data_IF_522888553225
#
_entry.id   IF_522888553225
#
_cell.length_a   1.000
_cell.length_b   1.000
_cell.length_c   1.000
_cell.angle_alpha   90.00
_cell.angle_beta   90.00
_cell.angle_gamma   90.00
#
_symmetry.space_group_name_H-M   'P 1'
#
loop_
_entity.id
_entity.type
_entity.pdbx_description
1 polymer ?
#
# COMPACT_ATOMS: atom_id res chain seq x y z
N UNK A 1 -7.40 21.98 25.07
CA UNK A 1 -8.06 20.72 24.54
C UNK A 1 -7.58 19.92 23.92
N UNK A 2 -6.69 18.85 24.29
CA UNK A 2 -6.33 17.53 23.85
C UNK A 2 -6.87 16.90 22.94
N UNK A 3 -7.37 17.10 21.59
CA UNK A 3 -7.89 16.17 20.70
C UNK A 3 -6.92 15.30 20.69
N UNK A 4 -7.21 13.85 21.30
CA UNK A 4 -6.76 12.51 20.92
C UNK A 4 -5.77 12.34 19.60
N UNK A 5 -4.90 12.79 19.05
CA UNK A 5 -3.89 12.77 17.87
C UNK A 5 -4.61 11.49 17.20
N UNK A 6 -5.25 11.92 16.23
CA UNK A 6 -6.04 10.73 15.22
C UNK A 6 -5.29 9.77 14.63
N UNK A 7 -4.88 8.64 14.92
CA UNK A 7 -4.24 7.64 14.52
C UNK A 7 -4.56 7.68 13.03
N UNK A 8 -3.71 7.88 11.99
CA UNK A 8 -3.84 7.47 10.43
C UNK A 8 -4.33 5.96 9.93
N UNK A 9 -5.29 5.76 9.47
CA UNK A 9 -5.30 4.65 8.77
C UNK A 9 -4.60 4.07 7.45
N UNK A 10 -3.51 3.42 7.18
CA UNK A 10 -3.04 3.69 5.87
C UNK A 10 -3.13 2.10 4.90
N UNK A 11 -3.56 2.17 4.07
CA UNK A 11 -3.56 1.04 3.03
C UNK A 11 -2.14 0.94 2.26
N UNK A 12 -1.73 0.05 1.71
CA UNK A 12 -0.59 -0.59 0.89
C UNK A 12 -1.00 -0.98 -0.13
N UNK A 13 -1.21 -0.76 -1.06
CA UNK A 13 -1.48 -1.64 -2.41
C UNK A 13 -0.07 -2.35 -3.07
N UNK A 14 -0.16 -3.31 -3.51
CA UNK A 14 1.36 -3.99 -3.88
C UNK A 14 1.27 -5.44 -4.15
N UNK A 15 2.31 -5.50 -5.04
CA UNK A 15 2.68 -6.97 -5.29
C UNK A 15 2.76 -8.10 -4.78
N UNK A 16 2.35 -9.23 -4.35
CA UNK A 16 3.35 -10.43 -3.56
C UNK A 16 4.52 -10.66 -4.45
N UNK A 17 5.28 -10.42 -3.86
CA UNK A 17 6.61 -10.87 -4.53
C UNK A 17 6.86 -12.45 -5.30
N UNK A 18 6.30 -13.35 -4.10
CA UNK A 18 6.66 -14.32 -4.56
C UNK A 18 5.42 -15.12 -5.51
N UNK A 19 4.71 -14.12 -6.07
CA UNK A 19 3.52 -14.58 -6.87
C UNK A 19 3.62 -13.87 -8.33
N UNK A 20 4.98 -12.74 -8.39
CA UNK A 20 5.03 -12.33 -9.74
C UNK A 20 6.07 -13.24 -10.22
N UNK A 21 5.54 -13.59 -11.89
CA UNK A 21 6.01 -14.30 -12.60
C UNK A 21 8.04 -14.12 -12.77
N UNK A 22 8.48 -15.45 -12.59
CA UNK A 22 10.32 -14.93 -12.70
C UNK A 22 10.53 -14.26 -14.62
N UNK A 23 11.88 -14.41 -14.54
CA UNK A 23 13.18 -14.97 -13.91
C UNK A 23 13.52 -13.33 -13.04
N UNK A 24 13.89 -13.84 -11.61
CA UNK A 24 13.81 -12.94 -10.97
C UNK A 24 14.39 -13.69 -9.10
N UNK A 25 15.11 -12.38 -7.86
CA UNK A 25 14.64 -13.33 -6.92
C UNK A 25 13.75 -12.32 -6.18
N UNK A 26 13.12 -12.56 -4.89
CA UNK A 26 11.55 -12.32 -4.98
C UNK A 26 12.44 -11.69 -3.17
N UNK A 27 13.23 -12.58 -2.54
CA UNK A 27 14.23 -12.29 -0.98
C UNK A 27 14.06 -10.51 -0.91
N UNK A 28 14.99 -9.60 -1.61
CA UNK A 28 15.24 -8.39 -1.48
C UNK A 28 13.92 -7.72 -1.33
N UNK A 29 13.37 -7.46 -2.02
CA UNK A 29 11.82 -6.96 -1.75
C UNK A 29 10.74 -7.23 -1.16
N UNK A 30 10.94 -8.84 -0.52
CA UNK A 30 10.33 -9.31 0.71
C UNK A 30 10.67 -8.49 1.73
N UNK A 31 11.90 -8.39 1.71
CA UNK A 31 12.65 -7.90 3.19
C UNK A 31 12.48 -6.81 3.42
N UNK A 32 12.69 -5.99 2.29
CA UNK A 32 12.12 -4.36 2.35
C UNK A 32 10.78 -4.06 2.23
N UNK A 33 9.72 -4.77 1.92
CA UNK A 33 8.27 -5.00 2.53
C UNK A 33 7.95 -5.45 4.02
N UNK A 34 8.73 -6.20 4.76
CA UNK A 34 8.73 -6.37 6.30
C UNK A 34 9.54 -5.16 6.90
N UNK A 35 10.78 -4.39 6.44
CA UNK A 35 11.44 -3.46 6.63
C UNK A 35 9.92 -2.44 7.10
N UNK A 36 9.82 -2.38 6.14
CA UNK A 36 8.58 -0.80 5.65
C UNK A 36 7.58 -1.05 6.63
N UNK A 37 6.73 -2.20 6.74
CA UNK A 37 6.10 -2.73 7.77
C UNK A 37 6.25 -2.54 8.95
N UNK A 38 7.91 -3.12 9.63
CA UNK A 38 8.17 -2.61 10.85
C UNK A 38 8.33 -1.50 11.29
N UNK A 39 8.56 -0.51 10.18
CA UNK A 39 7.82 1.10 10.75
C UNK A 39 6.99 1.54 11.13
N UNK A 40 6.27 1.09 10.59
CA UNK A 40 4.17 1.41 10.71
C UNK A 40 4.35 0.82 11.72
N UNK A 41 4.95 -0.25 12.63
CA UNK A 41 4.56 -0.74 13.77
C UNK A 41 5.14 0.33 14.72
N UNK A 42 6.62 0.39 14.45
CA UNK A 42 7.43 1.21 15.79
C UNK A 42 6.84 2.62 15.69
N UNK A 43 6.00 3.27 14.74
CA UNK A 43 5.23 4.55 14.69
C UNK A 43 4.02 4.60 15.39
N UNK A 44 3.53 3.30 15.38
CA UNK A 44 2.15 2.76 16.07
C UNK A 44 0.97 3.36 15.11
N UNK A 45 1.45 3.26 13.90
CA UNK A 45 0.40 3.34 12.56
C UNK A 45 -0.21 1.76 12.12
N UNK A 46 -1.31 1.85 12.04
CA UNK A 46 -2.14 1.17 11.31
C UNK A 46 -1.74 0.99 10.12
N UNK A 47 -1.07 -0.20 9.47
CA UNK A 47 -1.39 -0.30 8.32
C UNK A 47 -1.60 -1.81 7.93
N UNK A 48 -2.90 -1.55 6.51
CA UNK A 48 -2.97 -2.82 5.55
C UNK A 48 -2.01 -3.01 4.87
N UNK A 49 -1.84 -3.90 4.62
CA UNK A 49 -0.79 -4.36 3.74
C UNK A 49 -1.72 -5.35 2.57
N UNK A 50 -2.32 -4.81 1.60
CA UNK A 50 -3.02 -5.85 -0.05
C UNK A 50 -2.17 -5.84 -0.94
N UNK A 51 -1.35 -6.95 -0.52
CA UNK A 51 -0.53 -7.75 -1.94
C UNK A 51 -1.16 -8.93 -2.36
N UNK A 52 -1.44 -8.74 -4.03
CA UNK A 52 -2.04 -9.56 -4.97
C UNK A 52 -0.39 -10.11 -5.77
N UNK A 53 -0.93 -11.55 -6.39
CA UNK A 53 -0.08 -12.20 -7.11
C UNK A 53 -0.66 -11.81 -8.45
N UNK A 54 0.27 -12.29 -9.25
CA UNK A 54 0.62 -11.72 -10.81
C UNK A 54 0.55 -13.04 -11.57
N UNK A 55 0.50 -14.72 -10.61
CA UNK A 55 0.85 -15.92 -11.29
C UNK A 55 -1.25 -16.21 -11.43
N UNK A 56 -2.24 -15.51 -11.55
CA UNK A 56 -3.19 -15.83 -12.12
C UNK A 56 -4.42 -16.28 -11.46
N UNK A 57 -3.82 -16.34 -10.35
CA UNK A 57 -4.51 -16.97 -8.92
C UNK A 57 -5.44 -16.54 -8.02
N UNK A 58 -5.36 -14.51 -8.21
CA UNK A 58 -6.16 -13.41 -7.77
C UNK A 58 -6.84 -12.80 -8.78
N UNK A 59 -8.20 -12.68 -8.26
CA UNK A 59 -9.35 -11.73 -8.89
C UNK A 59 -8.49 -10.35 -8.51
N UNK A 60 -7.14 -9.52 -9.16
CA UNK A 60 -6.75 -7.82 -8.76
C UNK A 60 -7.78 -7.14 -8.33
N UNK A 61 -8.84 -7.02 -9.31
CA UNK A 61 -9.84 -5.66 -9.08
C UNK A 61 -10.59 -6.31 -7.94
N UNK A 62 -10.87 -7.21 -7.84
CA UNK A 62 -12.16 -7.87 -6.51
C UNK A 62 -11.10 -7.68 -5.21
N UNK A 63 -9.69 -7.85 -5.20
CA UNK A 63 -9.29 -7.87 -3.89
C UNK A 63 -8.90 -6.51 -4.15
N UNK A 64 -8.55 -5.83 -4.71
CA UNK A 64 -8.21 -4.16 -4.78
C UNK A 64 -9.08 -3.64 -4.22
N UNK A 65 -10.68 -3.65 -4.63
CA UNK A 65 -11.71 -2.82 -4.48
C UNK A 65 -12.04 -3.84 -3.02
N UNK A 66 -11.99 -4.77 -2.67
CA UNK A 66 -12.33 -5.11 -1.18
C UNK A 66 -11.28 -4.61 -0.23
N UNK A 67 -10.16 -4.50 -0.15
CA UNK A 67 -9.20 -3.44 0.56
C UNK A 67 -9.62 -2.55 0.84
N UNK A 68 -10.28 -1.51 -0.30
CA UNK A 68 -10.21 0.13 -0.45
C UNK A 68 -11.27 0.18 0.40
N UNK A 69 -12.44 -0.63 0.20
CA UNK A 69 -13.74 -0.68 0.76
C UNK A 69 -14.06 -1.31 2.60
N UNK A 70 -12.85 -1.92 2.70
CA UNK A 70 -13.21 -2.39 4.10
C UNK A 70 -13.16 -1.58 5.43
N UNK A 71 -12.86 -0.68 5.08
CA UNK A 71 -12.59 0.61 6.18
C UNK A 71 -12.66 2.10 5.29
N UNK A 72 -13.05 3.18 5.81
CA UNK A 72 -11.92 4.42 5.43
C UNK A 72 -10.50 4.40 5.69
N UNK A 73 -10.24 5.05 4.24
CA UNK A 73 -8.38 5.36 4.08
C UNK A 73 -8.05 6.31 4.51
N UNK A 74 -7.03 7.23 5.03
CA UNK A 74 -6.45 7.97 5.18
C UNK A 74 -5.21 8.61 3.97
N UNK A 75 -4.95 7.54 4.19
CA UNK A 75 -3.88 6.84 2.96
C UNK A 75 -3.73 5.88 2.36
N UNK A 76 -3.43 5.63 0.97
CA UNK A 76 -3.42 4.88 -0.19
C UNK A 76 -1.63 4.78 -0.48
N UNK A 77 -0.68 4.04 -0.21
CA UNK A 77 0.66 3.78 -1.19
C UNK A 77 0.23 2.81 -2.22
N UNK A 78 0.43 2.94 -3.09
CA UNK A 78 1.04 2.16 -4.28
C UNK A 78 2.72 1.88 -4.26
N UNK A 79 2.03 1.12 -4.49
CA UNK A 79 4.08 0.38 -4.25
C UNK A 79 4.44 0.10 -6.12
N UNK A 80 5.90 0.04 -5.85
CA UNK A 80 6.51 0.50 -6.81
C UNK A 80 6.25 -0.91 -8.21
N UNK A 81 5.98 -1.84 -8.14
CA UNK A 81 5.62 -2.95 -8.57
C UNK A 81 4.29 -3.02 -9.50
N UNK A 82 3.67 -2.47 -9.22
CA UNK A 82 2.16 -1.88 -9.33
C UNK A 82 2.41 -0.90 -10.36
N UNK A 83 3.14 0.30 -10.18
CA UNK A 83 3.78 1.38 -11.10
C UNK A 83 4.39 0.97 -11.98
N UNK A 84 5.12 0.04 -12.49
CA UNK A 84 5.70 -0.52 -13.36
C UNK A 84 4.98 -0.99 -14.74
N UNK A 85 4.06 -1.15 -14.53
CA UNK A 85 2.91 -1.75 -15.26
C UNK A 85 1.92 -0.75 -15.62
N UNK A 86 1.49 -0.03 -16.96
CA UNK A 86 0.88 0.65 -16.94
C UNK A 86 -0.62 0.79 -16.79
N UNK A 87 -1.29 -0.49 -17.35
CA UNK A 87 -2.56 -0.80 -17.53
C UNK A 87 -3.37 -0.95 -16.04
N UNK A 88 -2.40 -1.70 -15.49
CA UNK A 88 -2.79 -1.99 -13.63
C UNK A 88 -2.59 -0.53 -13.07
N UNK A 89 -1.85 0.02 -13.06
CA UNK A 89 -1.67 1.31 -12.47
C UNK A 89 -2.81 2.00 -12.25
N UNK A 90 -3.55 2.51 -13.87
CA UNK A 90 -4.32 3.25 -14.08
C UNK A 90 -5.73 2.48 -13.26
N UNK A 91 -5.67 1.00 -13.57
CA UNK A 91 -6.83 0.48 -12.76
C UNK A 91 -6.99 0.73 -11.80
N UNK A 92 -5.99 0.52 -10.53
CA UNK A 92 -5.61 0.21 -9.33
C UNK A 92 -5.50 2.48 -8.80
N UNK A 93 -5.77 2.93 -9.68
CA UNK A 93 -5.84 4.38 -9.34
C UNK A 93 -7.09 4.96 -9.78
N UNK A 94 -8.06 4.16 -10.59
CA UNK A 94 -9.42 4.37 -10.54
C UNK A 94 -10.46 3.67 -9.53
N UNK A 95 -9.89 2.47 -9.46
CA UNK A 95 -10.46 2.10 -7.98
C UNK A 95 -10.19 2.73 -6.86
N UNK A 96 -8.97 3.32 -6.45
CA UNK A 96 -9.00 4.37 -5.42
C UNK A 96 -9.80 5.83 -5.66
N UNK A 97 -9.63 6.10 -6.56
CA UNK A 97 -10.78 6.92 -6.83
C UNK A 97 -11.96 6.76 -6.08
N UNK A 98 -12.73 5.97 -7.15
CA UNK A 98 -13.99 4.94 -6.58
C UNK A 98 -14.44 4.70 -4.86
N UNK A 99 -13.57 3.88 -4.66
CA UNK A 99 -13.89 3.40 -3.12
C UNK A 99 -13.09 4.22 -2.26
N UNK A 100 -12.19 4.33 -2.47
CA UNK A 100 -11.55 5.60 -1.22
C UNK A 100 -11.01 7.04 -2.00
N UNK A 101 -11.90 7.89 -2.31
CA UNK A 101 -12.03 8.86 -3.41
C UNK A 101 -11.01 10.53 -1.74
N UNK A 102 -11.46 9.90 -0.96
CA UNK A 102 -11.21 11.17 0.69
C UNK A 102 -9.79 10.89 0.83
N UNK A 103 -8.94 9.38 0.93
CA UNK A 103 -7.58 9.14 0.66
C UNK A 103 -6.38 9.95 0.38
N UNK A 104 -5.42 10.19 0.46
CA UNK A 104 -4.48 10.83 0.44
C UNK A 104 -4.08 9.97 -1.04
N UNK A 105 -3.30 9.62 -2.29
CA UNK A 105 -2.44 9.04 -3.00
C UNK A 105 -0.95 9.05 -2.56
N UNK A 106 -0.71 8.12 -2.22
CA UNK A 106 1.16 8.31 -1.61
C UNK A 106 2.30 7.31 -3.16
N UNK A 107 3.32 7.52 -3.66
CA UNK A 107 3.97 6.39 -4.14
C UNK A 107 5.44 6.61 -3.30
N UNK A 108 5.77 5.27 -2.94
CA UNK A 108 7.13 4.91 -2.15
C UNK A 108 8.50 5.16 -3.41
N UNK A 109 9.14 5.28 -3.12
CA UNK A 109 10.77 4.94 -3.67
C UNK A 109 10.89 3.38 -4.09
N UNK A 110 11.21 2.81 -2.95
CA UNK A 110 12.10 1.69 -2.58
C UNK A 110 10.64 0.93 -1.66
N UNK A 111 10.17 -0.53 -1.97
CA UNK A 111 9.74 -1.08 -0.13
C UNK A 111 9.85 -0.92 1.22
N UNK A 112 10.67 -0.46 1.83
CA UNK A 112 11.35 -0.19 2.63
C UNK A 112 11.31 1.80 3.34
N UNK A 113 10.79 2.45 2.19
CA UNK A 113 10.25 4.09 2.90
C UNK A 113 8.88 4.02 2.06
N UNK A 114 7.97 2.88 2.62
CA UNK A 114 6.34 2.90 2.44
C UNK A 114 6.10 3.64 3.48
N UNK A 115 6.79 4.06 4.76
CA UNK A 115 6.19 4.95 5.87
C UNK A 115 6.29 6.21 5.46
N UNK A 116 7.58 6.73 5.08
CA UNK A 116 8.08 7.76 4.51
C UNK A 116 7.10 8.59 3.04
N UNK A 117 6.67 7.36 2.73
CA UNK A 117 5.42 7.97 1.53
C UNK A 117 4.40 8.24 2.23
N UNK A 118 3.37 7.53 2.98
CA UNK A 118 2.50 7.84 3.90
C UNK A 118 2.74 8.95 4.23
N UNK A 119 3.60 9.42 5.12
CA UNK A 119 4.13 10.71 6.07
C UNK A 119 4.20 11.81 5.27
N UNK A 120 3.70 11.67 4.12
CA UNK A 120 4.35 12.78 3.38
C UNK A 120 2.59 13.75 3.33
N UNK A 121 1.65 13.09 3.26
CA UNK A 121 0.28 13.18 3.31
C UNK A 121 -0.42 12.65 4.53
N UNK A 122 -0.22 12.64 5.64
CA UNK A 122 -0.91 12.24 6.75
C UNK A 122 0.09 12.67 8.02
N UNK A 123 -0.84 12.79 9.23
CA UNK A 123 -0.14 13.73 10.09
C UNK A 123 0.21 12.28 10.93
N UNK A 124 1.28 11.86 11.01
CA UNK A 124 1.77 11.10 12.09
C UNK A 124 1.41 10.84 13.52
N UNK A 125 1.32 9.85 14.47
CA UNK A 125 1.46 9.88 16.14
C UNK A 125 3.08 10.99 15.66
N UNK A 126 3.05 11.78 17.20
CA UNK A 126 4.31 11.84 17.62
C UNK A 126 5.40 11.20 19.04
#
# INVERSE_FOLDING_TARGET
>A
MDNPAVVPRVLVIGLDPYRVPGPWDPGPVAEGIEVGRARFVRHGVPATFCLFGLDGSDDVDGVVAAALQAQAWDCVVVGGGVRHQPELFERVINLVRRHAAGAAIAFNATPEDTFDAAARWVEMPG
#
